data_IF_309964155989
#
_entry.id   IF_309964155989
#
_cell.length_a   1.000
_cell.length_b   1.000
_cell.length_c   1.000
_cell.angle_alpha   90.00
_cell.angle_beta   90.00
_cell.angle_gamma   90.00
#
_symmetry.space_group_name_H-M   'P 1'
#
loop_
_entity.id
_entity.type
_entity.pdbx_description
1 polymer ?
#
# COMPACT_ATOMS: atom_id res chain seq x y z
N UNK A 1 -15.03 -18.33 -8.43
CA UNK A 1 -13.57 -18.17 -9.40
C UNK A 1 -12.43 -18.63 -8.34
N UNK A 2 -11.49 -19.71 -8.18
CA UNK A 2 -10.62 -19.81 -7.55
C UNK A 2 -9.50 -18.44 -7.43
N UNK A 3 -9.56 -17.46 -6.70
CA UNK A 3 -8.45 -16.40 -6.79
C UNK A 3 -7.26 -16.78 -7.01
N UNK A 4 -6.21 -16.86 -7.57
CA UNK A 4 -4.61 -17.19 -7.81
C UNK A 4 -3.54 -16.00 -7.05
N UNK A 5 -3.24 -16.52 -6.45
CA UNK A 5 -2.14 -15.52 -5.76
C UNK A 5 -0.97 -15.52 -6.11
N UNK A 6 -0.08 -15.06 -6.92
CA UNK A 6 1.64 -14.80 -6.89
C UNK A 6 2.25 -14.32 -5.48
N UNK A 7 3.25 -14.89 -5.09
CA UNK A 7 4.03 -14.02 -4.03
C UNK A 7 5.13 -13.44 -4.42
N UNK A 8 5.38 -12.08 -4.09
CA UNK A 8 6.86 -11.55 -4.65
C UNK A 8 7.23 -10.91 -3.83
N UNK A 9 8.92 -11.09 -3.54
CA UNK A 9 9.46 -10.64 -2.16
C UNK A 9 10.74 -9.57 -3.08
N UNK A 10 10.58 -8.35 -2.89
CA UNK A 10 11.46 -7.46 -2.91
C UNK A 10 12.57 -7.05 -2.08
N UNK A 11 14.00 -7.66 -2.44
CA UNK A 11 15.07 -7.71 -1.44
C UNK A 11 16.19 -7.24 -2.18
N UNK A 12 17.18 -6.58 -1.99
CA UNK A 12 18.21 -5.79 -2.79
C UNK A 12 18.73 -7.06 -2.38
N UNK A 13 19.83 -7.14 -3.32
CA UNK A 13 21.00 -7.84 -3.42
C UNK A 13 22.22 -7.54 -2.33
N UNK A 14 22.20 -6.72 -1.61
CA UNK A 14 23.47 -6.38 -1.04
C UNK A 14 23.06 -7.02 0.73
N UNK A 15 21.66 -7.14 0.77
CA UNK A 15 20.53 -7.56 1.80
C UNK A 15 20.58 -9.17 2.08
N UNK A 16 21.59 -9.94 2.14
CA UNK A 16 21.26 -11.62 2.23
C UNK A 16 21.10 -11.90 3.23
N UNK A 17 20.84 -11.16 4.56
CA UNK A 17 20.50 -11.41 5.62
C UNK A 17 19.05 -11.40 5.90
N UNK A 18 18.78 -10.24 5.02
CA UNK A 18 17.10 -10.00 5.24
C UNK A 18 16.11 -11.31 4.56
N UNK A 19 17.26 -11.45 3.34
CA UNK A 19 16.49 -12.40 2.42
C UNK A 19 16.47 -13.93 3.26
N UNK A 20 17.44 -14.26 3.83
CA UNK A 20 17.88 -15.40 4.43
C UNK A 20 16.47 -15.35 5.51
N UNK A 21 16.70 -14.03 6.12
CA UNK A 21 15.23 -14.41 6.97
C UNK A 21 13.54 -14.55 6.37
N UNK A 22 13.42 -13.54 5.22
CA UNK A 22 12.47 -14.42 4.34
C UNK A 22 12.37 -15.22 3.51
N UNK A 23 12.94 -15.67 3.61
CA UNK A 23 12.83 -17.54 3.00
C UNK A 23 12.39 -18.56 4.10
N UNK A 24 13.12 -18.15 5.48
CA UNK A 24 12.75 -18.52 6.51
C UNK A 24 11.31 -18.49 6.80
N UNK A 25 11.05 -17.17 6.81
CA UNK A 25 9.28 -16.61 7.20
C UNK A 25 8.29 -17.37 6.05
N UNK A 26 8.47 -17.65 4.72
CA UNK A 26 7.84 -18.14 3.87
C UNK A 26 8.18 -19.73 4.00
N UNK A 27 8.69 -20.10 3.82
CA UNK A 27 9.39 -21.59 4.02
C UNK A 27 8.49 -22.45 5.23
N UNK A 28 8.12 -21.19 6.70
CA UNK A 28 7.50 -21.96 8.01
C UNK A 28 5.89 -21.76 7.17
N UNK A 29 5.24 -21.20 6.57
CA UNK A 29 4.20 -20.76 6.12
C UNK A 29 3.28 -21.34 4.80
N UNK A 30 4.81 -21.79 3.99
CA UNK A 30 4.21 -23.30 2.83
C UNK A 30 4.41 -21.91 1.48
N UNK A 31 4.48 -21.42 1.17
CA UNK A 31 4.72 -20.38 0.26
C UNK A 31 6.21 -20.48 -0.74
N UNK A 32 5.43 -20.81 -1.68
CA UNK A 32 6.44 -20.24 -3.06
C UNK A 32 6.18 -18.98 -3.01
N UNK A 33 7.27 -18.42 -3.40
CA UNK A 33 7.52 -17.19 -3.98
C UNK A 33 8.71 -16.56 -5.04
N UNK A 34 8.25 -15.59 -5.69
CA UNK A 34 9.46 -15.32 -6.61
C UNK A 34 9.97 -14.22 -6.36
N UNK A 35 11.76 -13.83 -5.93
CA UNK A 35 12.42 -12.78 -5.62
C UNK A 35 12.40 -11.86 -6.56
N UNK A 36 11.99 -10.74 -6.15
CA UNK A 36 12.07 -9.45 -7.05
C UNK A 36 13.39 -8.56 -6.61
N UNK A 37 14.76 -8.36 -7.27
CA UNK A 37 16.02 -7.53 -7.00
C UNK A 37 15.22 -5.80 -6.56
N UNK A 38 15.77 -5.75 -5.32
CA UNK A 38 15.94 -4.22 -5.12
C UNK A 38 16.57 -3.56 -6.31
N UNK A 39 16.16 -2.08 -6.78
CA UNK A 39 16.53 -1.38 -7.35
C UNK A 39 17.20 -0.41 -6.97
N UNK A 40 18.54 -0.35 -7.41
CA UNK A 40 19.16 1.03 -7.12
C UNK A 40 19.14 2.24 -8.02
N UNK A 41 18.88 3.31 -7.81
CA UNK A 41 18.82 4.38 -8.81
C UNK A 41 19.82 4.61 -9.79
N UNK A 42 20.41 4.39 -9.49
CA UNK A 42 21.95 4.39 -10.60
C UNK A 42 21.80 3.33 -11.35
N UNK A 43 21.19 1.98 -11.25
CA UNK A 43 20.65 1.48 -12.37
C UNK A 43 19.33 1.66 -12.72
N UNK A 44 18.59 2.60 -12.79
CA UNK A 44 17.21 2.58 -13.49
C UNK A 44 16.93 1.71 -14.72
N UNK A 45 16.03 0.42 -15.07
CA UNK A 45 15.90 0.29 -15.77
C UNK A 45 15.35 1.28 -16.93
N UNK A 46 15.89 1.63 -18.24
CA UNK A 46 15.29 2.07 -19.51
C UNK A 46 13.73 2.24 -19.45
N UNK A 47 13.09 1.19 -18.99
CA UNK A 47 11.66 1.60 -19.25
C UNK A 47 11.12 2.35 -18.14
N UNK A 48 11.72 2.02 -17.09
CA UNK A 48 11.13 3.22 -15.57
C UNK A 48 11.31 4.39 -15.16
N UNK A 49 12.67 5.12 -16.29
CA UNK A 49 12.76 5.83 -16.30
C UNK A 49 11.91 7.13 -16.73
N UNK A 50 10.77 7.00 -17.30
CA UNK A 50 10.06 8.07 -17.68
C UNK A 50 8.75 7.99 -16.26
N UNK A 51 9.37 7.52 -15.21
CA UNK A 51 8.83 7.72 -14.00
C UNK A 51 9.45 8.75 -12.93
N UNK A 52 10.96 8.46 -13.46
CA UNK A 52 11.76 9.53 -12.02
C UNK A 52 12.51 10.62 -12.62
N UNK A 53 12.85 10.22 -14.22
CA UNK A 53 13.86 11.06 -14.91
C UNK A 53 12.94 11.97 -16.18
N UNK A 54 13.76 13.05 -16.47
CA UNK A 54 13.46 13.90 -17.76
C UNK A 54 14.00 13.37 -19.03
N UNK A 55 13.67 14.03 -19.68
CA UNK A 55 14.14 13.60 -21.83
C UNK A 55 15.72 13.24 -21.37
N UNK A 56 16.87 14.37 -20.98
CA UNK A 56 18.05 13.56 -20.70
C UNK A 56 18.61 12.57 -19.72
N UNK A 57 18.00 11.98 -18.84
CA UNK A 57 17.78 10.65 -17.98
C UNK A 57 18.07 11.58 -16.80
N UNK A 58 18.37 12.73 -16.86
CA UNK A 58 18.63 13.09 -15.36
C UNK A 58 17.11 13.03 -14.17
N UNK A 59 17.53 12.69 -13.03
CA UNK A 59 16.38 12.27 -11.60
C UNK A 59 15.96 13.25 -11.44
N UNK A 60 14.48 13.91 -11.63
CA UNK A 60 13.95 15.34 -11.20
C UNK A 60 13.24 14.75 -10.90
N UNK A 61 12.73 13.83 -10.91
CA UNK A 61 11.57 13.20 -9.38
C UNK A 61 11.96 13.91 -7.73
N UNK A 62 11.56 14.38 -6.91
CA UNK A 62 11.72 14.78 -5.54
C UNK A 62 12.02 14.07 -4.57
N UNK A 63 12.79 13.07 -4.57
CA UNK A 63 12.57 11.83 -3.88
C UNK A 63 14.14 11.79 -3.59
N UNK A 64 14.49 11.26 -2.66
CA UNK A 64 15.70 10.27 -2.17
C UNK A 64 16.46 9.15 -3.06
N UNK A 65 17.33 8.48 -3.58
CA UNK A 65 18.08 7.86 -4.15
C UNK A 65 17.20 6.86 -4.31
N UNK A 66 17.17 6.68 -2.55
CA UNK A 66 16.44 5.21 -2.19
C UNK A 66 14.88 5.08 -1.92
N UNK A 67 14.69 5.62 -2.20
CA UNK A 67 13.22 5.86 -2.49
C UNK A 67 12.53 5.77 -4.09
N UNK A 68 13.61 6.12 -4.81
CA UNK A 68 13.52 6.08 -6.11
C UNK A 68 13.87 4.70 -5.94
N UNK A 69 14.71 3.94 -6.31
CA UNK A 69 14.97 2.33 -6.05
C UNK A 69 14.11 1.78 -5.67
N UNK A 70 13.10 1.89 -4.30
CA UNK A 70 11.95 1.52 -3.48
C UNK A 70 10.84 1.28 -4.88
N UNK A 71 10.33 2.52 -5.08
CA UNK A 71 9.30 2.71 -6.23
C UNK A 71 9.65 2.11 -7.27
N UNK A 72 10.55 1.93 -8.32
CA UNK A 72 11.10 1.54 -8.96
C UNK A 72 10.87 -0.55 -9.02
N UNK A 73 11.49 -0.99 -7.50
CA UNK A 73 11.09 -1.89 -7.92
C UNK A 73 9.44 -2.72 -7.49
N UNK A 74 8.58 -2.00 -6.82
CA UNK A 74 7.34 -2.04 -6.40
C UNK A 74 7.04 -1.86 -8.44
N UNK A 75 7.07 -0.59 -8.94
CA UNK A 75 6.09 -0.66 -10.04
C UNK A 75 6.95 -1.67 -10.90
N UNK A 76 8.30 -2.76 -10.91
CA UNK A 76 8.54 -3.56 -12.02
C UNK A 76 7.94 -4.62 -11.62
N UNK A 77 7.18 -5.02 -10.27
CA UNK A 77 6.19 -5.90 -10.01
C UNK A 77 4.78 -6.21 -10.66
N UNK A 78 4.48 -4.49 -10.48
CA UNK A 78 2.91 -3.88 -11.01
C UNK A 78 3.00 -4.04 -12.43
N UNK A 79 4.48 -3.91 -13.23
CA UNK A 79 4.14 -4.25 -14.83
C UNK A 79 3.58 -5.26 -14.85
N UNK A 80 4.40 -6.59 -14.45
CA UNK A 80 4.65 -7.14 -14.57
C UNK A 80 2.83 -8.20 -14.25
N UNK A 81 2.11 -7.87 -13.47
CA UNK A 81 1.10 -8.19 -13.09
C UNK A 81 0.03 -7.30 -13.64
N UNK A 82 0.49 -6.44 -14.51
CA UNK A 82 -0.66 -5.58 -14.84
C UNK A 82 -0.59 -5.85 -16.41
N UNK A 83 0.25 -6.51 -17.34
CA UNK A 83 0.53 -6.88 -17.91
C UNK A 83 0.22 -8.95 -17.95
N UNK A 84 -0.32 -9.20 -17.46
CA UNK A 84 -0.85 -10.65 -17.05
C UNK A 84 -2.20 -9.93 -17.26
N UNK A 85 -2.66 -11.19 -18.66
CA UNK A 85 -4.10 -11.14 -19.36
C UNK A 85 -4.76 -12.00 -18.29
N UNK A 86 -5.04 -12.36 -17.14
CA UNK A 86 -5.44 -13.20 -16.44
C UNK A 86 -6.43 -12.83 -15.09
N UNK A 87 -7.67 -12.89 -15.96
CA UNK A 87 -8.55 -12.36 -14.75
C UNK A 87 -8.69 -13.30 -13.63
N UNK A 88 -8.36 -12.30 -12.39
CA UNK A 88 -8.91 -13.19 -10.63
C UNK A 88 -7.29 -13.35 -10.77
N UNK A 89 -6.05 -12.93 -11.40
CA UNK A 89 -5.06 -12.95 -11.11
C UNK A 89 -4.77 -11.68 -9.44
N UNK A 90 -4.23 -11.87 -8.74
CA UNK A 90 -3.36 -11.15 -7.74
C UNK A 90 -2.30 -11.29 -7.11
N UNK A 91 -1.76 -10.62 -6.52
CA UNK A 91 -0.04 -10.42 -5.93
C UNK A 91 -0.16 -10.58 -4.80
N UNK A 92 0.44 -11.27 -4.05
CA UNK A 92 1.15 -10.53 -2.64
C UNK A 92 2.26 -9.90 -2.79
N UNK A 93 2.41 -8.67 -2.64
CA UNK A 93 3.79 -8.13 -2.53
C UNK A 93 3.97 -7.90 -1.46
N UNK A 94 5.78 -8.73 -0.96
CA UNK A 94 6.52 -8.22 0.55
C UNK A 94 7.58 -7.61 0.30
N UNK A 95 7.87 -6.56 1.65
CA UNK A 95 8.79 -6.06 1.55
C UNK A 95 10.06 -7.33 2.50
N UNK A 96 11.25 -7.39 2.32
CA UNK A 96 12.16 -7.84 3.33
C UNK A 96 12.78 -7.54 4.62
N UNK A 97 11.66 -7.24 5.43
CA UNK A 97 11.26 -6.97 7.12
C UNK A 97 10.01 -7.23 7.06
N UNK A 98 9.73 -8.18 6.57
CA UNK A 98 8.09 -8.35 7.10
C UNK A 98 8.67 -9.37 8.24
N UNK A 99 7.43 -9.81 9.29
CA UNK A 99 7.22 -11.06 9.89
C UNK A 99 5.53 -11.78 9.54
N UNK A 100 5.74 -12.87 9.50
CA UNK A 100 4.10 -13.47 8.66
C UNK A 100 3.70 -14.27 9.73
N UNK A 101 2.46 -13.98 9.67
CA UNK A 101 1.62 -14.96 10.78
C UNK A 101 2.10 -16.31 10.55
N UNK A 102 1.86 -17.82 11.62
CA UNK A 102 1.96 -19.02 11.32
C UNK A 102 0.73 -19.28 10.37
N UNK A 103 -0.39 -18.54 10.64
CA UNK A 103 -1.86 -19.11 9.66
C UNK A 103 -2.26 -17.66 8.56
N UNK A 104 -0.98 -17.65 8.32
CA UNK A 104 -1.01 -16.38 7.05
C UNK A 104 -2.33 -17.17 5.83
N UNK A 105 -1.85 -17.94 5.03
CA UNK A 105 -2.33 -19.16 4.23
C UNK A 105 -3.92 -18.80 4.72
N UNK A 106 -4.34 -19.09 5.86
CA UNK A 106 -5.83 -19.25 6.01
C UNK A 106 -6.54 -17.95 5.99
N UNK A 107 -5.37 -16.97 6.42
CA UNK A 107 -6.28 -15.15 6.69
C UNK A 107 -6.18 -14.97 5.01
N UNK A 108 -5.49 -15.33 4.38
CA UNK A 108 -5.47 -15.10 2.63
C UNK A 108 -6.37 -15.52 1.87
N UNK A 109 -6.60 -16.89 2.57
CA UNK A 109 -7.59 -17.32 1.36
C UNK A 109 -8.79 -16.87 2.11
N UNK A 110 -9.66 -16.85 3.68
CA UNK A 110 -10.52 -16.37 4.00
C UNK A 110 -10.70 -14.61 3.28
N UNK A 111 -9.28 -13.79 3.17
CA UNK A 111 -9.83 -12.19 2.81
C UNK A 111 -10.01 -12.22 1.64
N UNK A 112 -9.67 -13.47 0.17
CA UNK A 112 -10.37 -13.44 -0.55
C UNK A 112 -10.97 -13.66 -0.93
N UNK A 113 -12.26 -14.40 -0.06
CA UNK A 113 -13.75 -14.65 -0.52
C UNK A 113 -14.50 -13.87 0.23
N UNK A 114 -13.96 -12.91 0.92
CA UNK A 114 -14.08 -11.65 2.08
C UNK A 114 -14.60 -10.52 0.61
N UNK A 115 -13.48 -10.08 0.11
CA UNK A 115 -13.50 -9.08 -0.72
C UNK A 115 -14.53 -8.77 -1.46
N UNK A 116 -14.54 -7.73 -1.66
CA UNK A 116 -15.85 -7.49 -2.91
C UNK A 116 -15.51 -7.64 -4.58
N UNK A 117 -16.14 -7.99 -5.79
CA UNK A 117 -15.52 -8.35 -6.89
C UNK A 117 -14.90 -7.27 -7.39
N UNK A 118 -14.91 -6.15 -7.33
CA UNK A 118 -13.85 -4.91 -7.69
C UNK A 118 -13.50 -4.47 -6.26
N UNK A 119 -11.85 -4.77 -6.42
CA UNK A 119 -10.96 -4.48 -5.45
C UNK A 119 -9.32 -4.11 -6.14
N UNK A 120 -8.64 -3.13 -5.80
CA UNK A 120 -7.45 -2.64 -6.10
C UNK A 120 -6.29 -3.64 -5.29
N UNK A 121 -5.97 -3.09 -3.96
CA UNK A 121 -5.06 -2.90 -3.12
C UNK A 121 -5.95 -3.24 -1.75
N UNK A 122 -4.81 -4.27 -0.80
CA UNK A 122 -5.07 -4.55 0.35
C UNK A 122 -3.70 -4.45 1.32
N UNK A 123 -3.87 -3.68 1.99
CA UNK A 123 -2.89 -3.04 2.95
C UNK A 123 -3.47 -4.66 4.34
N UNK A 124 -1.85 -5.36 3.95
CA UNK A 124 -1.83 -6.14 5.01
C UNK A 124 -0.52 -6.31 6.47
N UNK A 125 -0.29 -5.08 6.38
CA UNK A 125 0.81 -4.28 7.06
C UNK A 125 0.68 -2.76 7.81
N UNK A 126 1.03 -2.58 8.58
CA UNK A 126 1.12 -1.10 9.56
C UNK A 126 -0.38 -1.17 10.45
N UNK A 127 -0.52 -1.14 11.32
CA UNK A 127 -1.57 -0.65 12.22
C UNK A 127 -2.11 0.89 11.94
N UNK A 128 -3.43 1.15 11.86
CA UNK A 128 -4.31 2.07 11.55
C UNK A 128 -3.76 3.07 12.89
N UNK A 129 -3.35 3.95 12.43
CA UNK A 129 -2.79 5.17 13.12
C UNK A 129 -4.11 6.62 13.26
N UNK A 130 -5.53 6.60 12.38
CA UNK A 130 -6.60 7.12 12.05
C UNK A 130 -7.66 5.70 12.03
N UNK A 131 -8.87 6.90 12.13
CA UNK A 131 -10.32 6.14 11.74
C UNK A 131 -10.52 5.35 10.83
N UNK A 132 -11.32 3.88 11.28
CA UNK A 132 -11.21 3.02 10.23
C UNK A 132 -13.16 2.12 9.83
N UNK A 133 -13.63 2.11 9.28
CA UNK A 133 -14.68 1.41 8.72
C UNK A 133 -14.90 0.06 8.25
N UNK A 134 -15.48 -1.01 9.22
CA UNK A 134 -15.25 -2.22 9.55
C UNK A 134 -16.33 -2.75 8.12
N UNK A 135 -15.87 -3.33 7.36
CA UNK A 135 -16.53 -4.09 5.83
C UNK A 135 -17.01 -5.37 6.33
N UNK A 136 -16.48 -6.07 6.65
CA UNK A 136 -16.97 -7.96 6.79
C UNK A 136 -15.42 -8.22 7.85
N UNK A 137 -16.05 -9.30 8.31
CA UNK A 137 -15.23 -10.25 9.27
C UNK A 137 -14.39 -11.06 7.99
N UNK A 138 -13.29 -11.30 8.17
CA UNK A 138 -12.07 -12.75 7.62
C UNK A 138 -12.19 -13.52 8.05
N UNK A 139 -12.21 -13.61 9.50
CA UNK A 139 -12.06 -14.97 10.46
C UNK A 139 -12.57 -14.13 11.31
N UNK A 140 -11.99 -15.28 12.99
CA UNK A 140 -12.47 -14.76 14.18
C UNK A 140 -11.75 -13.90 15.20
N UNK A 141 -10.41 -13.25 14.24
CA UNK A 141 -8.88 -12.22 14.69
C UNK A 141 -9.33 -10.99 14.12
N UNK A 142 -9.70 -11.17 12.33
CA UNK A 142 -9.37 -9.95 11.37
C UNK A 142 -10.50 -9.58 10.83
N UNK A 143 -10.69 -8.58 10.85
CA UNK A 143 -11.81 -7.47 10.10
C UNK A 143 -11.55 -7.07 8.25
N UNK A 144 -11.85 -7.09 7.46
CA UNK A 144 -11.85 -6.11 6.09
C UNK A 144 -12.47 -4.91 6.43
N UNK A 145 -11.33 -3.88 6.15
CA UNK A 145 -11.58 -2.11 6.77
C UNK A 145 -11.35 -1.03 5.37
N UNK A 146 -12.09 -0.11 5.62
CA UNK A 146 -11.44 0.53 4.56
C UNK A 146 -11.13 1.63 5.56
N UNK A 147 -9.74 2.47 5.30
CA UNK A 147 -9.39 3.46 6.63
C UNK A 147 -9.75 5.10 5.75
N UNK A 148 -10.10 5.40 7.56
CA UNK A 148 -10.22 7.27 6.85
C UNK A 148 -9.19 7.92 6.13
N UNK A 149 -7.99 6.92 6.40
CA UNK A 149 -6.65 7.96 6.04
C UNK A 149 -5.59 6.34 6.27
N UNK A 150 -5.22 5.80 5.30
CA UNK A 150 -4.23 5.18 4.97
C UNK A 150 -2.96 4.73 5.54
N UNK A 151 -2.50 3.83 6.14
CA UNK A 151 -1.24 3.86 7.30
C UNK A 151 -0.28 3.49 6.13
N UNK A 152 0.73 4.13 6.80
CA UNK A 152 2.37 4.69 5.89
C UNK A 152 2.92 2.92 5.95
N UNK A 153 4.05 3.00 5.04
CA UNK A 153 4.88 2.00 4.77
C UNK A 153 3.97 1.35 3.85
N UNK A 154 5.28 0.30 2.89
CA UNK A 154 4.30 -0.78 1.68
C UNK A 154 4.88 -2.33 2.36
N UNK A 155 5.24 -2.25 3.85
CA UNK A 155 5.99 -3.94 3.91
C UNK A 155 4.99 -5.23 3.20
N UNK A 156 3.93 -5.17 3.14
CA UNK A 156 3.29 -6.14 2.87
C UNK A 156 1.57 -5.61 2.10
N UNK A 157 1.25 -5.96 1.10
CA UNK A 157 0.00 -5.64 0.70
C UNK A 157 -0.27 -6.59 -0.14
N UNK A 158 -1.77 -6.95 -0.94
CA UNK A 158 -2.06 -7.57 -1.77
C UNK A 158 -2.63 -6.70 -2.99
N UNK A 159 -2.38 -6.81 -4.80
CA UNK A 159 -2.45 -5.78 -5.13
C UNK A 159 -3.41 -6.63 -6.66
N UNK A 160 -4.47 -6.30 -6.89
CA UNK A 160 -4.74 -6.89 -8.01
C UNK A 160 -4.48 -6.33 -9.32
N UNK A 161 -4.89 -7.19 -10.39
CA UNK A 161 -4.43 -7.34 -11.75
C UNK A 161 -5.03 -5.18 -12.25
N UNK A 162 -5.97 -5.25 -11.51
CA UNK A 162 -6.46 -3.83 -12.25
C UNK A 162 -6.10 -3.10 -11.70
N UNK A 163 -5.29 -3.20 -9.87
CA UNK A 163 -4.81 -2.02 -9.25
C UNK A 163 -3.51 -1.54 -9.75
N UNK A 164 -2.97 -3.04 -10.01
CA UNK A 164 -1.96 -2.94 -11.20
C UNK A 164 -1.64 -1.55 -11.91
N UNK A 165 -2.60 -2.28 -13.55
CA UNK A 165 -2.84 -1.35 -14.17
C UNK A 165 -2.93 -0.09 -14.30
N UNK A 166 -3.53 0.53 -12.50
CA UNK A 166 -3.98 1.95 -11.96
C UNK A 166 -2.78 2.33 -11.80
N UNK A 167 -1.46 1.63 -11.46
CA UNK A 167 -0.12 2.25 -10.42
C UNK A 167 0.47 2.36 -11.52
N UNK A 168 0.80 1.67 -12.86
CA UNK A 168 1.72 1.81 -13.56
C UNK A 168 1.40 3.32 -14.64
N UNK A 169 0.72 3.11 -14.74
CA UNK A 169 -0.02 4.49 -15.70
C UNK A 169 1.02 5.39 -15.33
N UNK A 170 1.46 5.86 -17.01
CA UNK A 170 2.79 7.18 -17.18
C UNK A 170 2.59 8.43 -16.04
N UNK A 171 3.84 9.31 -15.82
CA UNK A 171 3.77 10.32 -15.12
C UNK A 171 4.56 10.00 -14.01
N UNK A 172 5.53 11.38 -13.90
CA UNK A 172 6.35 11.92 -12.74
C UNK A 172 5.95 11.58 -11.36
N UNK A 173 6.67 10.20 -10.77
CA UNK A 173 6.77 10.13 -9.22
C UNK A 173 6.94 11.24 -8.28
N UNK A 174 6.53 11.98 -7.60
CA UNK A 174 6.55 13.58 -7.01
C UNK A 174 6.04 12.74 -5.28
N UNK A 175 5.85 11.79 -4.78
CA UNK A 175 5.98 11.14 -3.79
C UNK A 175 6.52 9.59 -3.98
N UNK A 176 7.09 9.31 -2.55
CA UNK A 176 7.39 8.31 -2.13
C UNK A 176 6.73 6.89 -2.60
N UNK A 177 7.32 5.60 -2.55
CA UNK A 177 6.24 4.26 -3.09
C UNK A 177 4.75 4.72 -1.62
N UNK A 178 5.43 4.61 -0.48
CA UNK A 178 4.29 4.67 0.45
C UNK A 178 3.49 5.56 0.84
N UNK A 179 4.27 6.96 0.71
CA UNK A 179 3.03 8.09 0.73
C UNK A 179 2.23 7.98 -0.50
N UNK A 180 2.69 7.42 -1.67
CA UNK A 180 2.06 7.37 -2.94
C UNK A 180 0.51 6.60 -2.66
N UNK A 181 0.66 5.27 -1.98
CA UNK A 181 -0.14 3.90 -1.65
C UNK A 181 -1.31 4.64 -0.97
N UNK A 182 -0.42 5.64 -0.13
CA UNK A 182 -1.90 5.93 0.53
C UNK A 182 -2.94 7.29 0.35
N UNK A 183 -2.62 7.84 -1.14
CA UNK A 183 -3.38 8.23 -1.27
C UNK A 183 -3.92 7.74 -2.50
N UNK A 184 -5.00 6.59 -2.52
CA UNK A 184 -6.10 6.20 -3.93
C UNK A 184 -6.23 7.33 -4.05
N UNK A 185 -6.70 8.10 -4.27
CA UNK A 185 -7.28 9.40 -4.88
C UNK A 185 -6.53 9.70 -6.42
N UNK A 186 -5.50 9.26 -6.38
CA UNK A 186 -4.53 9.73 -7.39
C UNK A 186 -4.67 9.07 -8.55
N UNK A 187 -5.09 7.86 -7.95
CA UNK A 187 -4.78 6.79 -9.51
C UNK A 187 -6.34 6.08 -8.97
N UNK A 188 -7.42 6.78 -8.65
CA UNK A 188 -8.23 5.81 -8.47
C UNK A 188 -8.69 4.31 -7.57
N UNK A 189 -7.86 4.35 -7.02
CA UNK A 189 -7.85 2.62 -6.13
C UNK A 189 -8.73 2.50 -5.06
N UNK A 190 -9.13 1.66 -5.37
CA UNK A 190 -10.41 1.14 -4.20
C UNK A 190 -9.76 0.01 -3.31
N UNK A 191 -9.01 0.88 -2.47
CA UNK A 191 -8.25 0.31 -1.03
C UNK A 191 -8.72 -0.43 -0.08
N UNK A 192 -8.55 -1.03 0.25
CA UNK A 192 -9.11 -1.97 2.16
C UNK A 192 -7.53 -2.02 2.50
N UNK A 193 -8.16 -2.48 3.52
CA UNK A 193 -7.12 -3.48 4.61
C UNK A 193 -7.89 -4.05 5.92
N UNK A 194 -6.22 -4.81 6.79
CA UNK A 194 -6.92 -5.62 7.21
C UNK A 194 -6.62 -5.47 8.76
N UNK A 195 -7.40 -5.37 10.08
CA UNK A 195 -7.10 -5.01 11.10
C UNK A 195 -7.86 -6.11 12.35
N UNK A 196 -7.14 -6.62 13.13
CA UNK A 196 -5.28 -6.10 13.52
C UNK A 196 -4.40 -6.48 12.17
N UNK A 197 -3.43 -5.69 11.95
CA UNK A 197 -2.64 -6.10 10.77
C UNK A 197 -2.17 -7.23 11.37
N UNK A 198 -2.22 -8.27 10.00
CA UNK A 198 -1.74 -9.75 10.27
C UNK A 198 0.34 -9.36 10.01
N UNK A 199 0.79 -9.28 9.17
CA UNK A 199 1.82 -9.14 8.88
C UNK A 199 2.66 -7.64 9.92
N UNK A 200 3.77 -8.05 10.22
CA UNK A 200 4.45 -7.37 11.01
C UNK A 200 5.45 -6.42 10.34
N UNK A 201 5.51 -5.40 10.44
CA UNK A 201 6.49 -4.41 9.87
C UNK A 201 8.13 -4.36 10.05
N UNK A 202 8.68 -4.17 10.01
CA UNK A 202 10.28 -3.31 9.91
C UNK A 202 10.75 -4.35 11.33
N UNK A 203 10.69 -5.25 11.00
CA UNK A 203 11.65 -6.03 12.09
C UNK A 203 13.28 -6.22 11.78
N UNK A 204 13.66 -5.29 11.26
CA UNK A 204 15.12 -4.62 10.99
C UNK A 204 15.29 -3.40 11.18
N UNK A 205 16.74 -3.08 11.21
CA UNK A 205 16.80 -1.15 11.16
C UNK A 205 16.34 -0.67 9.25
N UNK A 206 15.99 -0.07 9.04
CA UNK A 206 16.34 0.36 7.80
C UNK A 206 17.81 0.68 7.23
N UNK A 207 17.87 -0.42 6.10
CA UNK A 207 18.67 -0.37 5.60
C UNK A 207 19.31 0.95 4.18
N UNK A 208 18.22 1.87 3.74
CA UNK A 208 17.99 3.15 2.96
C UNK A 208 18.06 4.31 3.63
N UNK A 209 18.84 4.43 5.22
CA UNK A 209 18.83 5.59 5.53
C UNK A 209 20.28 5.92 5.57
N UNK A 210 20.92 6.15 4.68
CA UNK A 210 21.74 6.66 4.55
C UNK A 210 21.90 8.25 4.24
N UNK A 211 22.24 9.08 4.83
CA UNK A 211 21.93 10.69 5.59
C UNK A 211 21.70 11.46 3.91
N UNK A 212 21.02 11.46 3.01
CA UNK A 212 20.86 12.22 1.65
C UNK A 212 19.62 12.97 2.34
N UNK A 213 19.35 14.50 2.01
CA UNK A 213 18.60 14.83 1.90
C UNK A 213 17.49 15.07 0.76
N UNK A 214 16.29 14.88 1.12
CA UNK A 214 15.50 15.11 -0.96
C UNK A 214 16.16 15.75 -1.23
N UNK A 215 16.60 15.78 -2.58
CA UNK A 215 16.66 16.97 -3.92
C UNK A 215 15.47 17.84 -4.12
N UNK A 216 15.84 19.07 -3.64
CA UNK A 216 14.70 19.50 -4.37
C UNK A 216 14.55 19.71 -6.02
N UNK A 217 13.52 18.99 -6.87
CA UNK A 217 13.29 19.30 -8.03
C UNK A 217 12.81 20.69 -8.44
N UNK A 218 13.16 20.56 -9.41
CA UNK A 218 12.99 22.22 -10.22
C UNK A 218 12.26 23.08 -9.72
N UNK A 219 12.23 24.11 -8.77
CA UNK A 219 11.91 24.99 -8.00
C UNK A 219 10.37 25.57 -9.05
N UNK A 220 10.09 25.89 -10.00
CA UNK A 220 8.98 26.31 -11.22
C UNK A 220 8.54 24.81 -11.28
N UNK A 221 8.56 23.63 -11.47
CA UNK A 221 7.42 22.29 -11.17
C UNK A 221 6.94 22.28 -10.26
N UNK A 222 7.98 22.05 -9.18
CA UNK A 222 7.44 21.55 -7.71
C UNK A 222 6.40 23.00 -7.45
N UNK A 223 6.90 24.07 -7.44
CA UNK A 223 5.39 25.14 -6.82
C UNK A 223 4.27 25.28 -7.96
N UNK A 224 4.38 24.87 -9.43
CA UNK A 224 3.82 24.88 -9.95
C UNK A 224 2.67 23.79 -9.73
N UNK A 225 3.48 22.75 -9.49
CA UNK A 225 2.19 21.41 -9.54
C UNK A 225 2.29 21.68 -8.08
N UNK A 226 2.97 22.06 -7.15
CA UNK A 226 2.19 21.59 -5.77
C UNK A 226 1.18 22.70 -5.15
N UNK A 227 1.24 23.95 -5.45
CA UNK A 227 0.26 24.84 -5.42
C UNK A 227 -1.19 24.51 -5.98
N UNK A 228 -0.92 24.28 -7.13
CA UNK A 228 -2.88 23.56 -8.15
C UNK A 228 -2.47 22.09 -7.58
N UNK A 229 -1.80 21.63 -7.59
CA UNK A 229 -2.52 20.05 -6.83
C UNK A 229 -2.90 20.18 -5.12
N UNK A 230 -2.58 21.04 -4.70
CA UNK A 230 -2.47 20.72 -2.99
C UNK A 230 -4.01 21.14 -2.84
N UNK A 231 -4.90 22.04 -3.30
CA UNK A 231 -6.35 21.99 -3.48
C UNK A 231 -7.07 21.18 -4.30
N UNK A 232 -6.37 20.97 -5.12
CA UNK A 232 -7.33 19.91 -6.25
C UNK A 232 -7.15 18.76 -5.59
N UNK A 233 -5.90 18.32 -4.77
CA UNK A 233 -5.78 16.81 -3.75
C UNK A 233 -6.35 17.42 -2.76
N UNK A 234 -6.58 18.12 -1.99
CA UNK A 234 -7.76 18.28 -0.68
C UNK A 234 -9.29 18.08 -1.39
N UNK A 235 -9.57 18.56 -2.05
CA UNK A 235 -10.95 18.49 -2.81
C UNK A 235 -11.25 17.09 -3.48
N UNK A 236 -10.38 16.35 -4.11
CA UNK A 236 -10.00 15.04 -4.56
C UNK A 236 -10.19 14.12 -3.65
N UNK A 237 -9.10 14.28 -2.61
CA UNK A 237 -9.13 13.64 -1.62
C UNK A 237 -10.67 13.19 -1.07
N UNK A 238 -11.33 14.88 -0.58
CA UNK A 238 -12.69 15.13 0.13
C UNK A 238 -14.02 14.25 -0.50
N UNK A 239 -13.56 14.35 -2.04
CA UNK A 239 -14.60 14.08 -2.66
C UNK A 239 -14.50 12.44 -2.80
N UNK A 240 -13.32 11.58 -2.61
CA UNK A 240 -12.94 10.51 -2.99
C UNK A 240 -13.40 9.79 -1.66
N UNK A 241 -12.95 9.97 -0.35
CA UNK A 241 -13.24 9.52 0.58
C UNK A 241 -14.68 9.61 1.08
N UNK A 242 -15.51 10.75 0.91
CA UNK A 242 -16.79 10.59 0.91
C UNK A 242 -17.81 9.51 -0.02
N UNK A 243 -17.02 9.60 -1.23
CA UNK A 243 -17.79 8.38 -1.81
C UNK A 243 -17.66 6.86 -1.49
N UNK A 244 -15.93 7.06 -1.20
CA UNK A 244 -15.35 6.04 -0.55
C UNK A 244 -16.25 4.81 0.43
N UNK A 245 -16.08 6.23 1.58
CA UNK A 245 -16.71 5.34 2.96
C UNK A 245 -18.63 6.00 3.27
N UNK A 246 -18.75 6.57 2.38
CA UNK A 246 -20.48 7.59 2.94
C UNK A 246 -20.09 8.68 3.66
N UNK A 247 -21.06 9.44 3.37
CA UNK A 247 -21.09 10.57 3.91
C UNK A 247 -20.94 10.73 5.53
N UNK A 248 -22.35 9.27 5.83
CA UNK A 248 -22.17 9.43 7.33
C UNK A 248 -21.00 8.96 7.92
N UNK A 249 -20.26 7.97 7.56
CA UNK A 249 -19.31 7.21 7.68
C UNK A 249 -17.89 7.97 7.52
N UNK A 250 -17.93 8.70 6.88
CA UNK A 250 -16.90 9.63 6.79
C UNK A 250 -17.05 10.64 7.65
N UNK A 251 -18.19 11.02 8.14
CA UNK A 251 -18.03 12.52 9.15
C UNK A 251 -17.82 11.81 10.21
N UNK A 252 -18.23 10.56 10.91
CA UNK A 252 -18.05 9.50 12.07
C UNK A 252 -16.44 9.86 12.39
N UNK A 253 -16.03 9.45 11.17
CA UNK A 253 -14.30 8.97 11.00
C UNK A 253 -13.74 10.20 11.35
N UNK A 254 -14.18 11.77 10.76
CA UNK A 254 -13.64 12.69 10.81
C UNK A 254 -13.81 13.47 12.46
N UNK A 255 -14.73 12.92 13.21
CA UNK A 255 -15.21 12.83 14.49
C UNK A 255 -13.89 12.52 15.30
N UNK A 256 -14.39 11.45 15.01
CA UNK A 256 -13.13 10.54 16.00
C UNK A 256 -11.79 10.63 15.54
N UNK A 257 -11.39 11.38 14.47
CA UNK A 257 -9.60 11.98 14.42
C UNK A 257 -9.65 13.10 15.11
N UNK A 258 -10.64 13.53 14.91
CA UNK A 258 -10.26 15.20 15.77
C UNK A 258 -10.10 14.98 17.52
N UNK A 259 -11.35 13.91 17.72
CA UNK A 259 -11.50 13.77 19.31
C UNK A 259 -10.01 13.35 19.92
N UNK A 260 -9.85 13.83 21.41
CA UNK A 260 -8.74 13.71 22.64
C UNK A 260 -8.15 12.05 22.23
N UNK A 261 -7.28 11.69 22.48
CA UNK A 261 -6.63 10.21 22.90
C UNK A 261 -7.46 9.32 23.43
N UNK A 262 -8.13 9.94 24.69
CA UNK A 262 -9.27 8.74 25.61
C UNK A 262 -10.02 8.39 24.63
N UNK A 263 -10.35 9.33 24.09
CA UNK A 263 -11.89 9.50 23.40
C UNK A 263 -11.71 8.82 22.08
N UNK A 264 -10.62 9.08 21.36
CA UNK A 264 -10.18 7.52 20.61
C UNK A 264 -9.85 6.38 21.03
N UNK A 265 -9.54 6.34 21.79
CA UNK A 265 -9.77 4.53 22.76
C UNK A 265 -11.09 3.69 22.70
N UNK A 266 -12.00 4.81 23.54
CA UNK A 266 -13.68 4.50 23.41
C UNK A 266 -14.34 4.69 21.92
N UNK A 267 -14.47 5.07 21.00
CA UNK A 267 -14.77 5.09 19.89
C UNK A 267 -13.94 3.88 18.92
N UNK A 268 -12.72 3.47 19.16
CA UNK A 268 -12.48 2.73 18.44
C UNK A 268 -12.83 1.01 18.93
N UNK A 269 -13.51 1.06 20.34
CA UNK A 269 -14.32 -0.03 20.63
C UNK A 269 -15.54 0.12 20.23
N UNK A 270 -16.59 0.79 20.42
CA UNK A 270 -17.62 1.18 19.70
C UNK A 270 -17.82 0.76 18.55
N UNK A 271 -17.17 1.42 17.75
CA UNK A 271 -17.28 0.87 15.70
C UNK A 271 -16.25 -0.42 15.84
N UNK A 272 -15.60 -1.28 16.91
CA UNK A 272 -15.27 -2.25 16.23
C UNK A 272 -16.35 -3.67 17.03
N UNK A 273 -17.32 -3.12 17.74
CA UNK A 273 -18.70 -3.57 18.12
C UNK A 273 -20.25 -3.41 17.38
N UNK A 274 -20.34 -2.51 16.48
CA UNK A 274 -21.64 -2.03 16.02
C UNK A 274 -21.78 -2.09 14.58
N UNK A 275 -21.09 -2.77 13.91
CA UNK A 275 -21.51 -3.41 12.71
C UNK A 275 -22.70 -4.83 12.42
N UNK A 276 -23.21 -5.02 13.57
CA UNK A 276 -24.20 -5.73 13.57
C UNK A 276 -25.79 -5.43 13.46
N UNK A 277 -25.60 -3.93 13.29
CA UNK A 277 -26.75 -3.65 14.05
C UNK A 277 -27.50 -2.91 12.81
N UNK A 278 -26.79 -2.15 11.62
CA UNK A 278 -27.09 -1.41 10.61
C UNK A 278 -27.25 -1.80 9.40
N UNK A 279 -27.24 -3.55 8.93
CA UNK A 279 -27.50 -4.06 7.65
C UNK A 279 -29.25 -4.54 7.52
N UNK A 280 -30.14 -4.70 8.43
CA UNK A 280 -31.29 -4.70 8.22
C UNK A 280 -32.16 -2.92 7.83
N UNK A 281 -32.14 -3.22 7.07
CA UNK A 281 -33.25 -2.12 6.41
C UNK A 281 -32.33 -1.51 4.70
#
# INVERSE_FOLDING_TARGET
MDQKISVFLINLDSSADRLRHMQSELDRVDLSFERVPGILASALPASLREYFCDGAGAIVAPLKLGEVGCFAAHLSVHRRLAEANEDGLAALILEDDAKLPDNLTDILSSLLRTLPPQWDVVRLSNPPKRAYVPIARVDGQHQLVRYSKIPNFATAYLLSASGARKLVRPGLRVHAFDEYLRRPWLNGLDTFGVVPAPITENVFQSTIDAVEPRKPGPANVIAKNIRKSDFRNLVGRISFDVSTLGPARWAGCLLVNLADKPAKRLFRRTLIHRSALWLKY
#
